data_IF_590682411810
#
_entry.id   IF_590682411810
#
_cell.length_a   1.000
_cell.length_b   1.000
_cell.length_c   1.000
_cell.angle_alpha   90.00
_cell.angle_beta   90.00
_cell.angle_gamma   90.00
#
_symmetry.space_group_name_H-M   'P 1'
#
loop_
_entity.id
_entity.type
_entity.pdbx_description
1 polymer ?
#
# COMPACT_ATOMS: atom_id res chain seq x y z
N UNK A 1 20.32 -3.52 22.89
CA UNK A 1 19.33 -3.62 21.65
C UNK A 1 18.08 -2.89 22.24
N UNK A 2 18.07 -1.64 22.27
CA UNK A 2 17.14 -1.24 22.37
C UNK A 2 15.79 -1.57 21.77
N UNK A 3 15.10 -2.47 22.52
CA UNK A 3 13.64 -2.64 21.90
C UNK A 3 12.93 -1.81 21.38
N UNK A 4 13.19 -1.02 20.98
CA UNK A 4 11.76 0.33 20.44
C UNK A 4 11.80 -0.29 18.73
N UNK A 5 10.52 -1.01 19.14
CA UNK A 5 9.67 -0.61 17.85
C UNK A 5 9.93 0.42 16.96
N UNK A 6 10.60 0.53 15.67
CA UNK A 6 10.79 1.29 14.58
C UNK A 6 9.74 1.70 14.44
N UNK A 7 8.72 2.96 14.45
CA UNK A 7 7.36 3.40 13.85
C UNK A 7 7.59 4.12 13.07
N UNK A 8 8.30 5.26 13.50
CA UNK A 8 8.57 6.33 12.18
C UNK A 8 9.79 6.19 11.47
N UNK A 9 9.38 6.47 10.28
CA UNK A 9 10.31 6.98 9.72
C UNK A 9 11.99 7.60 9.54
N UNK A 10 11.25 9.07 10.60
CA UNK A 10 12.27 9.64 11.34
C UNK A 10 13.62 8.93 12.27
N UNK A 11 13.33 7.79 12.88
CA UNK A 11 13.78 6.52 13.20
C UNK A 11 15.29 6.04 12.67
N UNK A 12 14.49 5.54 11.35
CA UNK A 12 15.36 5.12 10.71
C UNK A 12 16.51 6.12 9.85
N UNK A 13 16.15 7.48 10.32
CA UNK A 13 17.42 8.72 9.72
C UNK A 13 18.38 8.29 11.12
N UNK A 14 17.70 8.17 12.12
CA UNK A 14 18.60 7.58 13.51
C UNK A 14 19.52 7.07 13.42
N UNK A 15 18.98 5.62 12.94
CA UNK A 15 19.81 4.34 12.85
C UNK A 15 21.23 4.53 11.54
N UNK A 16 20.50 5.50 10.92
CA UNK A 16 21.56 5.81 9.44
C UNK A 16 22.79 6.78 10.15
N UNK A 17 22.73 7.55 11.09
CA UNK A 17 23.63 8.49 11.70
C UNK A 17 24.87 8.04 11.72
N UNK A 18 25.13 6.94 12.33
CA UNK A 18 26.52 6.29 12.44
C UNK A 18 26.87 5.78 11.63
N UNK A 19 26.77 5.59 10.07
CA UNK A 19 27.16 5.56 9.09
C UNK A 19 26.83 7.14 8.12
N UNK A 20 25.66 7.83 8.24
CA UNK A 20 26.10 9.23 7.38
C UNK A 20 26.47 9.91 8.05
N UNK A 21 26.29 10.27 9.36
CA UNK A 21 26.68 11.48 10.57
C UNK A 21 25.37 12.31 10.51
N UNK A 22 25.92 13.30 10.82
CA UNK A 22 24.55 14.57 10.95
C UNK A 22 24.19 14.48 9.43
N UNK A 23 24.42 14.49 8.36
CA UNK A 23 23.67 14.23 6.99
C UNK A 23 22.82 12.86 6.77
N UNK A 24 22.78 12.12 8.03
CA UNK A 24 21.60 11.22 7.63
C UNK A 24 20.27 11.52 7.89
N UNK A 25 19.87 12.69 8.90
CA UNK A 25 18.37 13.10 8.71
C UNK A 25 17.57 13.82 7.26
N UNK A 26 19.05 14.37 6.44
CA UNK A 26 18.84 15.15 5.51
C UNK A 26 18.46 14.12 4.04
N UNK A 27 19.66 13.47 4.13
CA UNK A 27 19.42 12.01 2.64
C UNK A 27 17.92 11.25 3.38
N UNK A 28 17.75 10.86 4.64
CA UNK A 28 16.42 9.94 4.91
C UNK A 28 15.30 10.96 4.61
N UNK A 29 15.23 12.43 4.25
CA UNK A 29 14.21 12.95 4.29
C UNK A 29 13.84 13.36 2.51
N UNK A 30 14.94 13.17 2.04
CA UNK A 30 14.72 13.20 0.26
C UNK A 30 14.83 11.74 -0.04
N UNK A 31 15.01 10.91 0.16
CA UNK A 31 14.79 9.43 0.35
C UNK A 31 13.25 9.28 0.03
N UNK A 32 12.67 9.39 1.89
CA UNK A 32 11.16 9.85 2.02
C UNK A 32 10.11 9.68 1.02
N UNK A 33 10.88 11.23 0.79
CA UNK A 33 10.01 11.89 -0.30
C UNK A 33 10.07 11.39 -1.95
N UNK A 34 11.34 11.13 -2.33
CA UNK A 34 11.47 9.96 -3.63
C UNK A 34 10.38 8.53 -3.71
N UNK A 35 10.33 7.96 -2.36
CA UNK A 35 9.85 6.93 -1.96
C UNK A 35 8.17 6.75 -2.16
N UNK A 36 7.55 7.99 -1.54
CA UNK A 36 6.72 8.32 -1.27
C UNK A 36 6.06 8.55 -2.66
N UNK A 37 6.65 9.85 -3.11
CA UNK A 37 6.41 10.29 -5.20
C UNK A 37 6.42 8.67 -5.72
N UNK A 38 7.68 7.64 -5.74
CA UNK A 38 7.49 6.72 -6.81
C UNK A 38 5.89 5.18 -6.15
N UNK A 39 5.62 5.50 -4.79
CA UNK A 39 4.71 4.76 -4.54
C UNK A 39 3.69 5.23 -4.83
N UNK A 40 3.40 6.10 -4.87
CA UNK A 40 1.62 7.27 -5.03
C UNK A 40 1.79 7.19 -6.09
N UNK A 41 2.66 7.42 -7.62
CA UNK A 41 2.52 7.33 -9.09
C UNK A 41 1.93 5.74 -9.38
N UNK A 42 2.81 5.31 -9.03
CA UNK A 42 3.07 3.56 -9.16
C UNK A 42 1.71 2.86 -8.86
N UNK A 43 1.69 2.95 -7.48
CA UNK A 43 0.40 2.28 -7.27
C UNK A 43 -1.02 2.74 -7.54
N UNK A 44 -1.10 3.99 -7.61
CA UNK A 44 -2.42 4.52 -8.19
C UNK A 44 -2.31 4.66 -9.41
N UNK A 45 -1.79 4.72 -10.68
CA UNK A 45 -1.56 4.63 -11.98
C UNK A 45 -2.36 2.33 -12.21
N UNK A 46 -1.74 1.84 -11.06
CA UNK A 46 -2.29 0.14 -11.63
C UNK A 46 -3.43 0.52 -10.84
N UNK A 47 -3.89 0.85 -9.79
CA UNK A 47 -5.43 1.21 -9.40
C UNK A 47 -6.12 1.78 -10.52
N UNK A 48 -5.57 2.61 -11.23
CA UNK A 48 -6.02 3.60 -12.13
C UNK A 48 -6.93 2.86 -12.92
N UNK A 49 -5.83 2.49 -13.84
CA UNK A 49 -5.78 0.93 -14.94
C UNK A 49 -6.91 -0.11 -14.63
N UNK A 50 -6.56 -0.30 -13.33
CA UNK A 50 -7.76 -1.56 -13.32
C UNK A 50 -9.67 -1.38 -13.17
N UNK A 51 -9.22 0.09 -12.66
CA UNK A 51 -10.90 1.11 -12.31
C UNK A 51 -10.92 1.20 -13.86
N UNK A 52 -10.22 1.40 -14.79
CA UNK A 52 -10.65 1.70 -16.17
C UNK A 52 -11.27 0.52 -16.99
N UNK A 53 -9.95 -0.59 -17.09
CA UNK A 53 -10.36 -1.84 -17.14
C UNK A 53 -12.18 -2.73 -16.72
N UNK A 54 -12.37 -2.10 -15.49
CA UNK A 54 -13.72 -2.02 -14.89
C UNK A 54 -14.65 -1.50 -15.63
N UNK A 55 -14.33 -0.27 -16.38
CA UNK A 55 -15.37 0.51 -16.77
C UNK A 55 -15.34 0.84 -18.23
N UNK A 56 -14.27 -0.49 -18.70
CA UNK A 56 -14.60 -0.71 -20.09
C UNK A 56 -13.84 0.35 -20.99
N UNK A 57 -12.92 1.35 -20.39
CA UNK A 57 -12.43 2.43 -20.75
C UNK A 57 -10.92 2.32 -21.61
N UNK A 58 -9.77 2.99 -21.66
CA UNK A 58 -8.68 3.35 -22.17
C UNK A 58 -7.81 2.55 -21.33
N UNK A 59 -6.92 1.59 -20.92
CA UNK A 59 -6.13 1.15 -20.04
C UNK A 59 -4.77 1.32 -20.28
N UNK A 60 -4.45 2.44 -21.18
CA UNK A 60 -3.41 2.73 -21.42
C UNK A 60 -2.53 3.21 -20.40
N UNK A 61 -1.27 3.13 -19.52
CA UNK A 61 -0.70 4.12 -18.62
C UNK A 61 -0.33 5.67 -18.97
N UNK A 62 -0.11 6.12 -19.97
CA UNK A 62 0.22 7.44 -20.64
C UNK A 62 -1.25 7.90 -20.78
N UNK A 63 -2.69 7.29 -20.67
CA UNK A 63 -3.90 7.78 -20.90
C UNK A 63 -3.93 9.00 -20.28
N UNK A 64 -4.46 10.24 -20.75
CA UNK A 64 -5.05 11.28 -20.25
C UNK A 64 -6.11 11.04 -19.29
N UNK A 65 -6.84 9.95 -19.03
CA UNK A 65 -7.39 9.78 -17.58
C UNK A 65 -6.49 9.00 -16.43
N UNK A 66 -5.83 8.28 -16.77
CA UNK A 66 -4.61 7.77 -16.05
C UNK A 66 -3.45 9.17 -15.31
N UNK A 67 -3.55 9.67 -16.08
CA UNK A 67 -2.71 11.07 -15.59
C UNK A 67 -3.75 12.20 -14.56
N UNK A 68 -4.79 12.06 -15.98
CA UNK A 68 -5.88 13.42 -14.23
C UNK A 68 -6.09 12.46 -13.15
N UNK A 69 -6.87 11.40 -12.75
CA UNK A 69 -6.96 10.79 -11.74
C UNK A 69 -5.90 10.75 -10.80
N UNK A 70 -4.40 10.25 -11.54
CA UNK A 70 -3.44 10.61 -10.40
C UNK A 70 -2.90 11.43 -9.90
N UNK A 71 -2.98 12.83 -10.59
CA UNK A 71 -3.25 14.51 -10.23
C UNK A 71 -4.45 14.81 -9.34
N UNK A 72 -5.54 14.18 -9.76
CA UNK A 72 -6.54 14.14 -8.28
C UNK A 72 -6.29 13.73 -7.40
N UNK A 73 -5.77 12.73 -7.06
CA UNK A 73 -5.41 11.61 -5.58
C UNK A 73 -4.24 12.61 -5.38
N UNK A 74 -3.11 12.87 -5.84
CA UNK A 74 -2.07 13.62 -5.10
C UNK A 74 -3.06 15.32 -4.58
N UNK A 75 -3.67 15.66 -5.67
CA UNK A 75 -4.20 16.95 -5.04
C UNK A 75 -5.37 16.48 -3.44
N UNK A 76 -6.37 15.49 -3.33
CA UNK A 76 -7.34 15.23 -2.60
C UNK A 76 -6.06 14.90 -1.47
N UNK A 77 -4.76 13.82 -1.42
CA UNK A 77 -3.74 13.57 -0.42
C UNK A 77 -3.16 14.83 -0.02
N UNK A 78 -3.19 16.17 -0.82
CA UNK A 78 -2.61 17.32 -0.02
C UNK A 78 -3.61 17.66 0.53
N UNK A 79 -5.04 18.19 0.16
CA UNK A 79 -5.53 18.81 1.14
C UNK A 79 -5.83 18.03 2.18
N UNK A 80 -5.90 16.69 2.02
CA UNK A 80 -6.00 16.03 3.75
C UNK A 80 -4.81 15.84 4.05
N UNK A 81 -3.51 15.82 3.84
CA UNK A 81 -2.18 16.35 4.73
C UNK A 81 -2.27 17.76 5.27
N UNK A 82 -3.15 18.99 4.72
CA UNK A 82 -3.28 20.25 5.37
C UNK A 82 -4.74 20.20 5.90
N UNK A 83 -5.47 19.27 5.75
CA UNK A 83 -6.78 19.52 6.90
C UNK A 83 -6.84 18.74 7.88
N UNK A 84 -5.90 17.97 8.02
CA UNK A 84 -5.82 16.59 8.81
C UNK A 84 -4.73 17.34 10.32
N UNK A 85 -5.42 17.79 11.17
CA UNK A 85 -5.04 18.70 12.49
C UNK A 85 -4.29 17.66 13.41
N UNK A 86 -4.62 16.34 13.11
CA UNK A 86 -4.36 15.14 14.04
C UNK A 86 -2.53 14.67 13.78
N UNK A 87 -1.95 13.77 14.74
CA UNK A 87 -0.68 13.49 14.32
C UNK A 87 -0.76 12.56 12.61
N UNK A 88 0.63 13.07 12.50
CA UNK A 88 1.62 12.15 11.32
C UNK A 88 1.34 10.74 11.14
N UNK A 89 1.42 10.41 12.42
CA UNK A 89 1.73 8.78 12.47
C UNK A 89 0.43 8.06 12.81
N UNK A 90 -0.92 8.71 12.96
CA UNK A 90 -2.03 8.40 13.00
C UNK A 90 -2.41 8.15 11.67
N UNK A 91 -2.50 9.07 11.02
CA UNK A 91 -2.48 9.10 9.63
C UNK A 91 -1.98 7.95 8.79
N UNK A 92 -0.51 7.36 9.21
CA UNK A 92 0.17 6.36 8.35
C UNK A 92 -0.75 5.06 9.26
N UNK A 93 -0.91 4.58 10.27
CA UNK A 93 -1.61 4.05 10.89
C UNK A 93 -3.04 3.30 10.71
N UNK A 94 -4.33 4.85 10.11
CA UNK A 94 -4.99 4.33 9.27
C UNK A 94 -4.98 4.07 7.96
N UNK A 95 -3.90 4.29 7.24
CA UNK A 95 -3.40 3.87 5.99
C UNK A 95 -3.17 2.07 6.05
N UNK A 96 -2.18 2.33 6.82
CA UNK A 96 -1.93 0.55 7.13
C UNK A 96 -2.94 -0.33 7.59
N UNK A 97 -3.78 0.01 8.07
CA UNK A 97 -5.11 -0.61 8.92
C UNK A 97 -5.93 -0.95 7.04
N UNK A 98 -6.39 0.00 6.79
CA UNK A 98 -6.86 0.20 5.60
C UNK A 98 -6.05 -0.79 4.38
N UNK A 99 -4.47 -0.62 4.14
CA UNK A 99 -4.09 -1.71 3.32
C UNK A 99 -4.28 -2.90 3.39
N UNK A 100 -4.13 -3.80 4.99
CA UNK A 100 -4.26 -4.57 5.50
C UNK A 100 -5.65 -4.95 5.28
N UNK A 101 -6.51 -4.43 5.05
CA UNK A 101 -7.59 -4.84 4.36
C UNK A 101 -8.63 -5.29 3.32
N UNK A 102 -7.80 -3.98 2.67
CA UNK A 102 -8.08 -3.88 1.06
C UNK A 102 -6.96 -5.31 0.21
N UNK A 103 -5.97 -5.56 0.70
CA UNK A 103 -4.78 -6.49 0.30
C UNK A 103 -5.61 -7.95 0.05
N UNK A 104 -6.55 -8.69 0.95
CA UNK A 104 -7.03 -10.03 0.80
C UNK A 104 -7.81 -9.55 -0.09
N UNK A 105 -8.69 -8.91 -0.18
CA UNK A 105 -10.14 -8.40 -0.86
C UNK A 105 -9.64 -8.58 -2.15
N UNK A 106 -8.70 -7.43 -2.56
CA UNK A 106 -7.93 -8.04 -3.67
C UNK A 106 -7.35 -8.97 -4.19
N UNK A 107 -6.94 -9.73 -3.27
CA UNK A 107 -6.23 -10.68 -3.75
C UNK A 107 -6.95 -11.91 -3.62
N UNK A 108 -8.45 -12.13 -2.99
CA UNK A 108 -9.38 -13.07 -3.52
C UNK A 108 -9.75 -12.88 -4.70
N UNK A 109 -10.22 -11.75 -5.54
CA UNK A 109 -10.73 -11.36 -6.45
C UNK A 109 -9.54 -11.89 -7.86
N UNK A 110 -8.33 -11.59 -7.21
CA UNK A 110 -6.80 -11.81 -8.55
C UNK A 110 -7.47 -13.37 -8.57
N UNK A 111 -7.47 -14.43 -6.92
CA UNK A 111 -7.72 -15.73 -6.94
C UNK A 111 -8.74 -16.46 -7.96
N UNK A 112 -9.93 -15.68 -7.79
CA UNK A 112 -11.16 -16.32 -8.65
C UNK A 112 -11.24 -15.54 -10.33
N UNK A 113 -10.51 -14.75 -10.68
CA UNK A 113 -10.17 -14.44 -11.88
C UNK A 113 -8.98 -15.46 -12.25
N UNK A 114 -7.72 -15.88 -12.04
CA UNK A 114 -6.79 -16.91 -12.29
C UNK A 114 -7.30 -17.78 -12.10
N UNK A 115 -8.09 -18.63 -11.31
CA UNK A 115 -9.43 -19.71 -11.80
C UNK A 115 -10.11 -20.04 -12.56
N UNK A 116 -10.79 -18.82 -13.13
CA UNK A 116 -11.58 -18.78 -14.68
C UNK A 116 -10.81 -19.30 -15.21
N UNK A 117 -11.13 -20.66 -16.78
CA UNK A 117 -10.68 -21.09 -17.48
C UNK A 117 -10.87 -19.85 -18.90
N UNK A 118 -11.78 -19.07 -18.85
CA UNK A 118 -11.79 -18.10 -19.73
C UNK A 118 -10.60 -17.54 -20.30
N UNK A 119 -9.35 -17.43 -19.02
CA UNK A 119 -8.30 -16.59 -19.30
C UNK A 119 -7.22 -16.93 -19.76
N UNK A 120 -7.74 -18.53 -20.16
CA UNK A 120 -6.62 -19.53 -20.43
C UNK A 120 -7.17 -20.11 -22.11
N UNK A 121 -8.12 -19.34 -22.62
CA UNK A 121 -8.28 -19.83 -24.03
C UNK A 121 -7.12 -19.32 -25.06
N UNK A 122 -6.47 -20.59 -25.43
CA UNK A 122 -4.92 -20.27 -26.50
C UNK A 122 -3.76 -20.54 -25.77
N UNK A 123 -3.66 -21.11 -24.42
CA UNK A 123 -2.54 -21.40 -23.75
C UNK A 123 -2.65 -22.00 -22.71
N UNK A 124 -2.11 -23.05 -22.23
CA UNK A 124 -1.87 -23.97 -21.56
C UNK A 124 -1.72 -23.66 -19.86
N UNK A 125 -2.97 -24.01 -19.17
CA UNK A 125 -3.21 -23.41 -17.69
C UNK A 125 -1.36 -23.87 -16.87
N UNK A 126 -0.94 -22.46 -16.58
CA UNK A 126 0.07 -23.49 -15.14
C UNK A 126 -0.23 -23.06 -14.01
N UNK A 127 -0.63 -24.54 -13.86
CA UNK A 127 -1.27 -25.18 -12.15
C UNK A 127 -0.38 -24.80 -11.29
N UNK A 128 0.79 -24.98 -11.72
CA UNK A 128 1.69 -24.51 -11.07
C UNK A 128 2.04 -22.98 -10.32
N UNK A 129 1.26 -22.34 -10.81
CA UNK A 129 1.12 -20.48 -10.92
C UNK A 129 -0.42 -20.12 -10.31
N UNK A 130 -1.09 -21.77 -10.33
CA UNK A 130 -2.69 -20.99 -9.86
C UNK A 130 -2.46 -21.75 -8.30
N UNK A 131 -1.44 -23.13 -8.28
CA UNK A 131 -1.37 -23.51 -6.80
C UNK A 131 -0.61 -22.68 -5.84
N UNK A 132 0.79 -22.03 -6.38
CA UNK A 132 1.06 -20.96 -6.07
C UNK A 132 0.72 -19.80 -5.66
N UNK A 133 -0.38 -18.99 -6.20
CA UNK A 133 -0.65 -18.03 -5.86
C UNK A 133 -2.23 -18.43 -4.59
N UNK A 134 -2.41 -19.26 -4.90
CA UNK A 134 -3.68 -20.15 -3.90
C UNK A 134 -2.62 -20.19 -2.44
N UNK A 135 -1.60 -20.93 -2.49
CA UNK A 135 -0.87 -21.07 -0.84
C UNK A 135 -0.36 -20.14 -0.40
N UNK A 136 0.08 -18.70 -1.35
CA UNK A 136 0.56 -17.02 -1.07
C UNK A 136 -0.73 -16.45 -0.42
N UNK A 137 -1.51 -16.73 -0.98
CA UNK A 137 -3.24 -16.04 -1.10
C UNK A 137 -3.59 -16.81 1.03
N UNK A 138 -3.73 -17.65 1.00
CA UNK A 138 -3.98 -18.33 2.01
C UNK A 138 -3.19 -17.85 3.12
N UNK A 139 -1.36 -17.87 2.84
CA UNK A 139 -0.79 -17.27 3.97
C UNK A 139 -0.61 -15.13 4.38
N UNK A 140 -0.93 -14.89 2.98
CA UNK A 140 -1.11 -13.48 3.23
C UNK A 140 -2.26 -12.91 3.64
N UNK A 141 -3.65 -13.87 4.16
CA UNK A 141 -4.52 -13.97 4.62
C UNK A 141 -4.36 -14.19 6.07
N UNK A 142 -3.57 -15.16 6.36
CA UNK A 142 -3.36 -15.39 7.95
C UNK A 142 -2.34 -14.27 8.44
N UNK A 143 -1.68 -13.74 7.69
CA UNK A 143 -0.39 -12.42 7.66
C UNK A 143 -1.80 -11.39 8.57
N UNK A 144 -2.50 -10.86 7.32
CA UNK A 144 -3.42 -9.97 7.45
C UNK A 144 -4.32 -10.26 8.71
N UNK A 145 -5.00 -11.63 8.92
CA UNK A 145 -5.74 -11.49 9.97
C UNK A 145 -4.72 -11.80 11.07
N UNK A 146 -3.30 -12.06 11.73
CA UNK A 146 -2.73 -11.97 12.89
C UNK A 146 -2.40 -9.98 13.15
N UNK A 147 -2.38 -9.40 11.85
CA UNK A 147 -1.96 -8.00 11.92
C UNK A 147 -3.18 -7.64 11.93
N UNK A 148 -4.20 -7.69 11.69
CA UNK A 148 -5.70 -7.04 11.92
C UNK A 148 -5.94 -6.94 13.68
N UNK A 149 -5.80 -8.43 14.10
CA UNK A 149 -5.97 -8.69 15.67
C UNK A 149 -5.02 -7.79 16.49
N UNK A 150 -3.79 -7.52 15.97
CA UNK A 150 -2.74 -6.96 16.61
C UNK A 150 -3.23 -5.47 16.40
N UNK A 151 -3.95 -4.84 15.27
CA UNK A 151 -4.08 -3.10 15.08
C UNK A 151 -5.07 -3.10 15.29
N UNK A 152 -6.26 -3.52 15.68
CA UNK A 152 -7.78 -3.76 15.87
C UNK A 152 -7.67 -3.10 17.11
N UNK A 153 -7.02 -3.85 18.44
CA UNK A 153 -7.16 -2.91 20.05
C UNK A 153 -6.47 -1.91 20.06
N UNK A 154 -5.09 -1.41 19.34
CA UNK A 154 -4.93 -0.53 19.15
C UNK A 154 -5.51 0.60 18.71
N UNK A 155 -5.98 0.73 17.57
CA UNK A 155 -6.92 1.70 17.03
C UNK A 155 -7.83 1.85 18.08
N UNK A 156 -8.63 1.22 18.46
CA UNK A 156 -9.81 1.25 19.77
C UNK A 156 -9.21 2.02 20.96
N UNK A 157 -8.02 1.79 21.53
CA UNK A 157 -7.04 2.34 22.02
C UNK A 157 -7.07 4.07 22.00
N UNK A 158 -6.32 4.12 20.46
CA UNK A 158 -5.86 5.19 20.19
C UNK A 158 -7.09 6.28 19.78
N UNK A 159 -8.52 5.59 19.78
CA UNK A 159 -9.79 6.55 19.90
C UNK A 159 -10.28 6.82 21.45
N UNK A 160 -9.80 6.05 22.34
CA UNK A 160 -10.63 5.80 23.24
C UNK A 160 -9.87 6.74 24.53
N UNK A 161 -8.61 6.35 24.51
CA UNK A 161 -7.32 7.19 25.08
C UNK A 161 -7.29 8.47 24.96
N UNK A 162 -8.12 9.39 24.21
CA UNK A 162 -7.57 10.68 23.73
C UNK A 162 -8.71 11.37 25.13
#
# INVERSE_FOLDING_TARGET
>A
PTGETIKAPAQLGELLRPFLGSVAPIVMGIAIIGAGFSSLLGNTQRGVVLLNAGLNKETGLESKPVKVLCLACLAVATVICFSYGGSPTQLIFIANVATSIATPVAGLFMLLILWKKELYEGMETPRLLQISMTVCYIFALYMTSSALQTQVPKLINSFIGG
#
